data_IF_876432766301
#
_entry.id   IF_876432766301
#
_cell.length_a   1.000
_cell.length_b   1.000
_cell.length_c   1.000
_cell.angle_alpha   90.00
_cell.angle_beta   90.00
_cell.angle_gamma   90.00
#
_symmetry.space_group_name_H-M   'P 1'
#
loop_
_entity.id
_entity.type
_entity.pdbx_description
1 polymer ?
#
# COMPACT_ATOMS: atom_id res chain seq x y z
N UNK A 1 -4.70 -8.23 6.83
CA UNK A 1 -4.93 -6.99 6.01
C UNK A 1 -4.60 -5.79 7.07
N UNK A 2 -4.23 -4.56 6.67
CA UNK A 2 -3.36 -3.60 7.76
C UNK A 2 -4.39 -3.03 9.18
N UNK A 3 -5.70 -3.25 8.24
CA UNK A 3 -6.95 -3.61 9.11
C UNK A 3 -7.06 -1.81 8.97
N UNK A 4 -6.81 -0.96 8.18
CA UNK A 4 -6.89 0.40 7.65
C UNK A 4 -8.26 0.63 6.61
N UNK A 5 -9.27 1.69 7.12
CA UNK A 5 -9.88 2.62 6.56
C UNK A 5 -9.42 3.15 5.38
N UNK A 6 -9.98 3.95 4.36
CA UNK A 6 -9.76 4.24 3.23
C UNK A 6 -9.29 5.85 4.14
N UNK A 7 -9.68 6.18 4.80
CA UNK A 7 -9.32 7.71 5.34
C UNK A 7 -7.69 7.65 6.27
N UNK A 8 -7.49 5.95 7.15
CA UNK A 8 -6.46 6.23 7.25
C UNK A 8 -5.21 5.53 6.50
N UNK A 9 -5.40 5.32 5.34
CA UNK A 9 -4.59 4.99 4.13
C UNK A 9 -4.55 6.24 3.47
N UNK A 10 -5.45 7.09 2.67
CA UNK A 10 -5.24 8.53 3.04
C UNK A 10 -4.42 9.44 3.46
N UNK A 11 -4.29 9.19 4.86
CA UNK A 11 -3.68 9.83 6.01
C UNK A 11 -2.04 9.06 5.71
N UNK A 12 -1.74 8.18 5.68
CA UNK A 12 -0.62 7.52 5.59
C UNK A 12 -0.09 8.37 4.30
N UNK A 13 -0.47 7.80 3.06
CA UNK A 13 -0.12 8.15 1.55
C UNK A 13 0.11 9.76 1.95
N UNK A 14 -0.38 10.79 2.21
CA UNK A 14 -0.75 11.64 2.02
C UNK A 14 -1.33 12.31 0.69
N UNK A 15 -2.17 11.48 0.77
CA UNK A 15 -3.43 12.29 -0.28
C UNK A 15 -5.19 12.09 -0.31
N UNK A 16 -5.75 12.66 -0.68
CA UNK A 16 -7.10 13.12 -0.73
C UNK A 16 -7.94 11.36 0.08
N UNK A 17 -9.19 11.48 0.73
CA UNK A 17 -9.84 10.34 0.66
C UNK A 17 -10.51 10.09 -0.40
N UNK A 18 -10.81 10.21 -1.22
CA UNK A 18 -11.22 10.51 -2.54
C UNK A 18 -10.55 10.08 -3.54
N UNK A 19 -9.23 10.81 -3.81
CA UNK A 19 -8.53 9.70 -5.02
C UNK A 19 -8.32 7.97 -3.97
N UNK A 20 -8.44 7.58 -2.71
CA UNK A 20 -8.30 6.60 -2.49
C UNK A 20 -9.55 5.48 -2.95
N UNK A 21 -10.67 5.91 -2.68
CA UNK A 21 -12.27 5.43 -2.53
C UNK A 21 -12.05 5.41 -4.34
N UNK A 22 -11.48 6.35 -5.51
CA UNK A 22 -11.64 6.33 -6.41
C UNK A 22 -10.77 5.18 -7.53
N UNK A 23 -9.70 4.74 -6.78
CA UNK A 23 -8.82 3.96 -6.48
C UNK A 23 -9.17 2.93 -6.58
N UNK A 24 -10.03 2.79 -5.68
CA UNK A 24 -10.34 1.47 -4.72
C UNK A 24 -11.88 0.50 -5.92
N UNK A 25 -12.70 1.54 -6.42
CA UNK A 25 -14.04 1.38 -7.04
C UNK A 25 -13.75 1.07 -8.80
N UNK A 26 -12.22 1.36 -9.20
CA UNK A 26 -11.56 1.15 -10.36
C UNK A 26 -11.78 2.46 -11.56
N UNK A 27 -12.54 3.70 -10.36
CA UNK A 27 -12.61 4.95 -11.37
C UNK A 27 -11.76 5.75 -12.42
N UNK A 28 -10.45 5.72 -11.41
CA UNK A 28 -9.32 6.05 -12.48
C UNK A 28 -8.25 5.18 -11.38
N UNK A 29 -7.19 5.34 -12.26
CA UNK A 29 -5.56 5.01 -11.57
C UNK A 29 -5.58 6.39 -11.21
N UNK A 30 -4.54 6.44 -10.02
CA UNK A 30 -4.17 7.40 -9.11
C UNK A 30 -2.60 7.95 -10.29
N UNK A 31 -2.11 9.05 -10.41
CA UNK A 31 -1.55 9.95 -10.76
C UNK A 31 -0.22 9.29 -10.26
N UNK A 32 1.19 9.45 -10.85
CA UNK A 32 2.29 8.56 -10.84
C UNK A 32 2.71 9.35 -9.29
N UNK A 33 2.78 10.17 -8.69
CA UNK A 33 2.71 10.66 -7.60
C UNK A 33 2.36 9.99 -6.61
N UNK A 34 0.78 10.49 -6.71
CA UNK A 34 0.09 9.30 -5.40
C UNK A 34 0.18 7.91 -5.37
N UNK A 35 0.40 7.11 -6.65
CA UNK A 35 0.56 5.87 -6.42
C UNK A 35 1.88 5.56 -5.71
N UNK A 36 3.09 6.63 -6.06
CA UNK A 36 4.13 6.04 -5.21
C UNK A 36 3.76 6.59 -3.82
N UNK A 37 3.36 7.44 -3.11
CA UNK A 37 2.77 7.69 -1.87
C UNK A 37 2.00 6.61 -1.46
N UNK A 38 1.13 6.03 -1.79
CA UNK A 38 0.36 4.93 -1.70
C UNK A 38 1.05 3.93 -1.43
N UNK A 39 1.98 3.25 -2.69
CA UNK A 39 3.17 2.38 -2.19
C UNK A 39 3.87 1.99 -1.13
N UNK A 40 4.34 3.28 -0.84
CA UNK A 40 5.30 4.06 0.28
C UNK A 40 4.63 3.50 1.34
N UNK A 41 3.31 4.16 1.27
CA UNK A 41 2.81 3.99 2.85
C UNK A 41 2.47 2.97 3.23
N UNK A 42 2.29 1.73 2.20
CA UNK A 42 2.22 0.09 2.90
C UNK A 42 3.48 -0.11 3.17
N UNK A 43 4.44 0.10 2.28
CA UNK A 43 5.68 -0.72 2.36
C UNK A 43 6.59 0.11 4.08
N UNK A 44 6.00 1.18 4.22
CA UNK A 44 6.13 2.17 5.88
C UNK A 44 5.60 1.21 6.96
N UNK A 45 4.12 0.87 6.33
CA UNK A 45 3.70 0.31 7.39
C UNK A 45 3.75 -1.63 7.29
N UNK A 46 4.92 -1.61 6.48
CA UNK A 46 5.45 -3.72 6.66
C UNK A 46 5.17 -4.39 5.63
N UNK A 47 4.38 -3.83 4.58
CA UNK A 47 4.25 -4.77 3.54
C UNK A 47 5.40 -4.42 2.35
N UNK A 48 5.35 -5.53 1.94
CA UNK A 48 6.59 -6.02 0.69
C UNK A 48 5.91 -5.94 -0.35
N UNK A 49 6.07 -5.56 -1.40
CA UNK A 49 5.76 -5.61 -2.82
C UNK A 49 6.39 -6.74 -3.58
N UNK A 50 6.11 -7.82 -4.00
CA UNK A 50 6.98 -9.01 -4.65
C UNK A 50 6.53 -8.65 -6.38
N UNK A 51 7.42 -8.81 -6.98
CA UNK A 51 7.56 -8.88 -8.27
C UNK A 51 6.92 -10.31 -8.92
N UNK A 52 6.53 -10.52 -9.83
CA UNK A 52 5.81 -11.67 -10.53
C UNK A 52 7.34 -12.93 -10.64
N UNK A 53 6.98 -14.20 -10.10
CA UNK A 53 8.05 -15.15 -10.16
C UNK A 53 7.57 -16.11 -10.67
N UNK A 54 6.40 -16.17 -11.19
CA UNK A 54 5.77 -17.59 -11.83
C UNK A 54 4.66 -17.79 -11.66
N UNK A 55 4.07 -17.29 -10.88
CA UNK A 55 2.66 -17.19 -10.40
C UNK A 55 2.12 -15.58 -10.08
N UNK A 56 1.83 -14.17 -10.77
CA UNK A 56 1.69 -13.39 -10.80
C UNK A 56 2.17 -12.64 -9.57
N UNK A 57 1.44 -11.18 -9.55
CA UNK A 57 2.51 -10.40 -8.48
C UNK A 57 1.96 -10.78 -6.81
N UNK A 58 2.67 -10.03 -6.21
CA UNK A 58 2.11 -10.58 -5.00
C UNK A 58 2.37 -8.99 -3.74
N UNK A 59 2.11 -9.76 -2.92
CA UNK A 59 2.59 -8.67 -1.38
C UNK A 59 2.51 -9.56 0.14
N UNK A 60 3.45 -9.49 0.49
CA UNK A 60 3.19 -10.24 2.06
C UNK A 60 3.86 -8.74 3.31
N UNK A 61 3.74 -9.39 4.44
CA UNK A 61 4.07 -8.94 5.54
C UNK A 61 5.89 -9.10 6.02
N UNK A 62 6.33 -7.65 6.33
CA UNK A 62 7.60 -8.14 6.02
C UNK A 62 7.91 -8.94 7.35
N UNK A 63 9.17 -9.21 7.44
CA UNK A 63 9.57 -10.55 8.55
C UNK A 63 9.62 -8.93 9.95
N UNK A 64 8.95 -9.66 11.06
CA UNK A 64 9.66 -8.81 12.40
C UNK A 64 10.82 -9.29 12.26
N UNK A 65 12.09 -7.99 12.11
CA UNK A 65 13.33 -7.96 12.58
C UNK A 65 13.01 -8.45 13.88
N UNK A 66 13.64 -10.09 14.57
CA UNK A 66 14.05 -10.69 15.60
C UNK A 66 14.79 -9.93 15.83
N UNK A 67 14.74 -9.18 17.18
CA UNK A 67 15.64 -8.46 18.17
C UNK A 67 16.22 -9.98 18.51
N UNK A 68 17.64 -9.96 18.15
CA UNK A 68 18.49 -11.06 18.58
C UNK A 68 18.44 -10.77 19.87
N UNK A 69 17.88 -11.61 21.26
CA UNK A 69 18.48 -11.20 22.34
C UNK A 69 20.12 -11.56 22.83
#
# INVERSE_FOLDING_TARGET
MLGWSQAELAKAAKVSRQTIADFERGAHVPISNNLTSIITAFQEAGIEFIRENGGGVGVRFKKAMSRGG
#
